data_IF_133484156938
#
_entry.id   IF_133484156938
#
_cell.length_a   1.000
_cell.length_b   1.000
_cell.length_c   1.000
_cell.angle_alpha   90.00
_cell.angle_beta   90.00
_cell.angle_gamma   90.00
#
_symmetry.space_group_name_H-M   'P 1'
#
loop_
_entity.id
_entity.type
_entity.pdbx_description
1 polymer ?
#
# COMPACT_ATOMS: atom_id res chain seq x y z
N UNK A 1 -23.91 23.37 -12.85
CA UNK A 1 -23.56 22.54 -13.03
C UNK A 1 -23.75 21.05 -12.10
N UNK A 2 -24.21 19.84 -12.63
CA UNK A 2 -23.82 18.69 -11.53
C UNK A 2 -22.79 18.49 -10.79
N UNK A 3 -22.58 18.58 -9.31
CA UNK A 3 -21.46 17.90 -8.62
C UNK A 3 -21.16 16.64 -8.90
N UNK A 4 -19.89 16.36 -9.80
CA UNK A 4 -19.73 14.51 -9.64
C UNK A 4 -19.09 14.05 -8.81
N UNK A 5 -19.09 14.93 -7.96
CA UNK A 5 -18.05 14.72 -6.41
C UNK A 5 -18.34 13.23 -5.90
N UNK A 6 -19.48 12.66 -5.97
CA UNK A 6 -19.47 11.14 -5.40
C UNK A 6 -19.00 10.30 -6.89
N UNK A 7 -19.65 10.48 -8.07
CA UNK A 7 -18.94 9.42 -8.75
C UNK A 7 -17.38 9.25 -8.75
N UNK A 8 -16.75 10.26 -8.63
CA UNK A 8 -15.47 10.61 -9.17
C UNK A 8 -14.35 10.24 -8.01
N UNK A 9 -15.26 10.05 -6.65
CA UNK A 9 -14.90 9.74 -5.09
C UNK A 9 -15.01 7.96 -5.09
N UNK A 10 -16.12 7.23 -5.45
CA UNK A 10 -16.21 6.06 -5.60
C UNK A 10 -15.42 5.70 -6.48
N UNK A 11 -14.79 6.33 -7.96
CA UNK A 11 -14.25 5.76 -8.63
C UNK A 11 -12.52 5.57 -8.28
N UNK A 12 -12.20 6.60 -7.66
CA UNK A 12 -11.31 6.98 -7.07
C UNK A 12 -10.90 5.55 -6.14
N UNK A 13 -11.79 5.52 -5.10
CA UNK A 13 -11.88 4.31 -3.76
C UNK A 13 -11.49 2.92 -4.75
N UNK A 14 -12.03 3.00 -5.84
CA UNK A 14 -12.22 1.49 -6.43
C UNK A 14 -10.99 0.99 -6.76
N UNK A 15 -10.48 2.00 -7.17
CA UNK A 15 -8.87 1.95 -7.89
C UNK A 15 -7.83 2.70 -7.16
N UNK A 16 -7.98 2.64 -6.21
CA UNK A 16 -6.89 2.73 -5.10
C UNK A 16 -6.22 4.15 -4.82
N UNK A 17 -6.95 4.83 -5.55
CA UNK A 17 -6.13 6.45 -5.88
C UNK A 17 -7.21 7.33 -5.04
N UNK A 18 -5.97 8.83 -5.23
CA UNK A 18 -6.33 9.72 -4.80
C UNK A 18 -7.15 10.54 -5.60
N UNK A 19 -8.50 11.25 -4.62
CA UNK A 19 -9.18 11.72 -5.21
C UNK A 19 -9.32 13.53 -5.18
N UNK A 20 -9.45 14.82 -5.56
CA UNK A 20 -9.03 16.05 -5.64
C UNK A 20 -10.21 17.09 -6.43
N UNK A 21 -10.76 17.36 -5.99
CA UNK A 21 -12.03 18.14 -7.27
C UNK A 21 -10.59 19.52 -7.46
N UNK A 22 -10.32 20.12 -8.15
CA UNK A 22 -9.86 21.22 -8.94
C UNK A 22 -10.13 22.22 -9.98
N UNK A 23 -9.98 23.73 -9.39
CA UNK A 23 -10.70 24.54 -10.90
C UNK A 23 -9.61 25.23 -11.00
N UNK A 24 -9.09 25.27 -12.19
CA UNK A 24 -7.70 26.27 -12.24
C UNK A 24 -8.36 27.48 -12.67
N UNK A 25 -9.77 27.64 -13.20
CA UNK A 25 -9.93 29.36 -13.67
C UNK A 25 -10.46 29.78 -11.88
N UNK A 26 -10.87 29.10 -11.31
CA UNK A 26 -10.97 30.23 -9.50
C UNK A 26 -9.85 29.58 -8.78
N UNK A 27 -8.56 29.29 -8.86
CA UNK A 27 -7.33 29.12 -7.37
C UNK A 27 -8.32 27.94 -7.25
N UNK A 28 -8.96 27.32 -7.07
CA UNK A 28 -9.54 25.87 -6.07
C UNK A 28 -8.72 24.56 -6.03
N UNK A 29 -8.17 24.60 -4.70
CA UNK A 29 -7.23 23.33 -4.98
C UNK A 29 -6.13 23.23 -5.82
N UNK A 30 -5.99 24.19 -6.06
CA UNK A 30 -4.79 23.80 -6.96
C UNK A 30 -3.54 23.59 -6.19
N UNK A 31 -3.12 24.70 -5.38
CA UNK A 31 -2.12 24.45 -3.92
C UNK A 31 -1.87 22.76 -3.44
N UNK A 32 -3.01 22.72 -3.33
CA UNK A 32 -3.22 21.54 -2.27
C UNK A 32 -3.04 19.49 -3.11
N UNK A 33 -3.51 20.28 -4.52
CA UNK A 33 -3.51 19.21 -5.34
C UNK A 33 -1.85 19.34 -5.74
N UNK A 34 -0.87 19.94 -5.73
CA UNK A 34 0.58 20.11 -6.47
C UNK A 34 1.72 19.68 -4.61
N UNK A 35 0.86 19.85 -3.68
CA UNK A 35 1.48 19.67 -2.42
C UNK A 35 1.13 18.14 -2.32
N UNK A 36 -0.20 17.74 -2.69
CA UNK A 36 -0.58 16.67 -2.22
C UNK A 36 -0.11 15.64 -3.18
N UNK A 37 0.56 15.88 -4.47
CA UNK A 37 1.01 14.68 -5.61
C UNK A 37 2.19 14.61 -4.71
N UNK A 38 3.01 15.52 -4.44
CA UNK A 38 4.66 15.32 -3.89
C UNK A 38 4.74 14.96 -3.26
N UNK A 39 3.77 14.75 -1.95
CA UNK A 39 3.31 14.21 -1.05
C UNK A 39 3.57 12.43 -1.62
N UNK A 40 2.42 12.38 -2.18
CA UNK A 40 2.16 11.20 -2.13
C UNK A 40 3.38 10.15 -2.81
N UNK A 41 4.69 11.05 -3.95
CA UNK A 41 5.30 10.34 -4.57
C UNK A 41 6.23 9.89 -3.26
N UNK A 42 6.49 11.06 -2.62
CA UNK A 42 7.74 10.93 -1.34
C UNK A 42 7.60 9.28 -0.25
N UNK A 43 5.44 9.50 -0.25
CA UNK A 43 5.31 8.20 0.95
C UNK A 43 5.36 6.99 -0.05
N UNK A 44 5.05 7.02 -1.21
CA UNK A 44 5.44 5.81 -1.64
C UNK A 44 6.91 5.19 -1.89
N UNK A 45 7.61 6.54 -2.19
CA UNK A 45 8.80 5.83 -2.10
C UNK A 45 9.23 5.59 -0.98
N UNK A 46 9.18 5.83 0.43
CA UNK A 46 9.26 6.08 1.52
C UNK A 46 8.81 4.48 1.72
N UNK A 47 7.66 3.93 1.27
CA UNK A 47 7.02 2.79 1.25
C UNK A 47 7.94 1.43 0.61
N UNK A 48 8.22 2.22 -0.18
CA UNK A 48 8.87 1.34 -1.13
C UNK A 48 10.09 1.01 -0.84
N UNK A 49 11.31 1.55 0.00
CA UNK A 49 12.33 0.89 0.39
C UNK A 49 12.08 -0.33 1.61
N UNK A 50 12.10 -1.50 0.96
CA UNK A 50 12.46 -2.68 1.99
C UNK A 50 12.71 -2.17 3.48
N UNK A 51 12.72 -2.14 4.82
CA UNK A 51 12.86 -1.98 5.68
C UNK A 51 14.25 -2.64 5.77
N UNK A 52 15.23 -2.60 5.74
CA UNK A 52 16.67 -3.67 5.87
C UNK A 52 16.22 -3.90 6.89
N UNK A 53 16.06 -5.34 6.69
CA UNK A 53 15.89 -5.99 7.87
C UNK A 53 16.78 -5.48 9.27
N UNK A 54 16.08 -5.49 10.01
CA UNK A 54 16.93 -4.71 11.97
C UNK A 54 18.20 -6.08 11.80
N UNK A 55 19.04 -5.68 11.79
CA UNK A 55 20.29 -6.75 12.41
C UNK A 55 19.90 -6.88 13.18
N UNK A 56 19.85 -8.48 13.30
CA UNK A 56 20.14 -9.25 14.74
C UNK A 56 21.28 -9.33 14.65
N UNK A 57 21.84 -8.60 15.97
CA UNK A 57 22.77 -8.79 16.47
C UNK A 57 23.27 -10.13 17.27
N UNK A 58 24.21 -10.89 16.34
CA UNK A 58 24.74 -12.16 16.39
C UNK A 58 24.97 -12.50 18.39
N UNK A 59 23.98 -13.40 18.53
CA UNK A 59 24.04 -14.37 19.58
C UNK A 59 24.09 -15.73 19.16
N UNK A 60 25.24 -15.83 18.75
CA UNK A 60 25.71 -17.41 19.09
C UNK A 60 25.47 -17.87 19.87
N UNK A 61 24.60 -19.00 20.37
CA UNK A 61 24.30 -20.25 21.33
C UNK A 61 23.79 -20.96 20.89
N UNK A 62 24.46 -22.57 20.73
CA UNK A 62 24.18 -23.67 20.53
C UNK A 62 23.20 -24.50 20.37
N UNK A 63 23.78 -25.25 19.06
CA UNK A 63 23.37 -26.91 19.12
C UNK A 63 21.92 -27.31 19.62
N UNK A 64 21.29 -28.10 18.38
CA UNK A 64 20.44 -29.38 18.51
C UNK A 64 20.09 -29.59 17.12
N UNK A 65 20.58 -31.29 16.86
CA UNK A 65 20.88 -31.97 15.77
C UNK A 65 19.18 -32.53 15.93
N UNK A 66 18.75 -32.92 14.51
CA UNK A 66 17.61 -33.59 14.46
C UNK A 66 17.09 -33.68 12.71
N UNK A 67 17.38 -34.62 11.79
CA UNK A 67 16.73 -35.61 10.89
C UNK A 67 15.47 -34.75 9.90
N UNK A 68 15.90 -35.15 8.82
CA UNK A 68 15.19 -35.11 7.68
C UNK A 68 14.44 -36.22 7.06
N UNK A 69 13.20 -36.46 6.14
CA UNK A 69 12.31 -36.08 5.97
C UNK A 69 10.89 -36.84 5.64
N UNK A 70 9.92 -36.17 5.72
CA UNK A 70 8.58 -36.93 5.02
C UNK A 70 7.48 -36.11 4.65
N UNK A 71 7.02 -36.08 3.49
CA UNK A 71 6.17 -35.51 2.76
C UNK A 71 4.79 -35.40 3.12
N UNK A 72 3.84 -34.91 2.74
CA UNK A 72 2.85 -34.62 2.29
C UNK A 72 2.02 -33.58 0.87
N UNK A 73 1.65 -34.07 -0.18
CA UNK A 73 1.16 -33.54 -1.14
C UNK A 73 -0.64 -33.44 -0.19
N UNK A 74 -0.07 -31.72 0.22
CA UNK A 74 -1.10 -30.62 0.57
C UNK A 74 -1.49 -29.74 -0.97
N UNK A 75 -2.35 -30.37 -1.64
CA UNK A 75 -3.50 -30.27 -2.00
C UNK A 75 -3.55 -28.78 -2.60
N UNK A 76 -4.82 -28.62 -3.72
CA UNK A 76 -4.73 -27.23 -4.13
C UNK A 76 -6.00 -26.39 -3.04
N UNK A 77 -5.58 -26.26 -1.71
CA UNK A 77 -6.24 -25.19 -0.75
C UNK A 77 -4.92 -24.56 -0.26
N UNK A 78 -4.37 -23.96 -1.66
CA UNK A 78 -3.29 -22.86 -1.75
C UNK A 78 -4.42 -21.15 -1.28
N UNK A 79 -4.52 -21.48 0.22
CA UNK A 79 -5.53 -20.96 1.00
C UNK A 79 -5.22 -18.84 0.55
N UNK A 80 -6.47 -18.54 0.71
CA UNK A 80 -6.54 -17.22 0.23
C UNK A 80 -5.25 -15.97 1.06
N UNK A 81 -4.77 -16.85 2.26
CA UNK A 81 -3.62 -16.12 2.86
C UNK A 81 -2.72 -16.08 1.81
N UNK A 82 -1.87 -16.30 0.78
CA UNK A 82 -0.85 -15.92 -0.22
C UNK A 82 -1.46 -15.22 -1.17
N UNK A 83 -2.80 -15.02 -1.85
CA UNK A 83 -3.57 -14.22 -2.34
C UNK A 83 -3.67 -12.44 -1.36
N UNK A 84 -3.76 -12.73 -0.59
CA UNK A 84 -3.16 -11.35 0.82
C UNK A 84 -2.08 -11.14 1.08
N UNK A 85 -0.77 -12.08 0.77
CA UNK A 85 -0.09 -11.49 0.87
C UNK A 85 0.56 -10.65 -0.12
N UNK A 86 0.41 -11.10 -1.71
CA UNK A 86 0.48 -10.41 -2.94
C UNK A 86 -0.23 -9.06 -3.06
N UNK A 87 -1.76 -8.97 -2.44
CA UNK A 87 -2.37 -8.19 -2.45
C UNK A 87 -1.32 -6.63 -1.15
N UNK A 88 -0.17 -7.49 -0.26
CA UNK A 88 0.19 -6.54 -0.02
C UNK A 88 1.21 -5.86 -0.94
N UNK A 89 1.53 -5.93 -2.06
CA UNK A 89 2.26 -4.55 -2.71
C UNK A 89 1.27 -3.99 -3.10
N UNK A 90 -0.15 -4.04 -2.89
CA UNK A 90 -1.09 -2.80 -2.95
C UNK A 90 -1.12 -1.98 -1.53
N UNK A 91 -0.64 -0.72 -1.50
CA UNK A 91 -0.73 -0.22 -0.32
C UNK A 91 -2.29 0.59 -0.59
N UNK A 92 -3.37 0.14 -0.50
CA UNK A 92 -4.37 0.58 -0.48
C UNK A 92 -4.63 2.02 0.08
N UNK A 93 -5.02 3.54 -0.60
CA UNK A 93 -5.26 4.02 0.23
C UNK A 93 -6.34 3.97 1.14
N UNK A 94 -6.18 4.01 2.58
CA UNK A 94 -6.98 3.95 3.42
C UNK A 94 -7.96 4.94 3.31
N UNK A 95 -8.38 6.40 2.66
CA UNK A 95 -8.67 7.50 2.55
C UNK A 95 -8.64 7.96 0.75
N UNK A 96 -9.44 7.82 0.09
CA UNK A 96 -9.19 8.42 -1.20
C UNK A 96 -9.09 10.19 -1.33
N UNK A 97 -9.74 10.62 -0.37
CA UNK A 97 -9.78 12.29 0.24
C UNK A 97 -8.48 12.47 0.58
N UNK A 98 -7.55 12.28 1.79
CA UNK A 98 -6.57 12.88 2.59
C UNK A 98 -5.42 12.24 1.34
N UNK A 99 -4.69 13.60 0.64
CA UNK A 99 -3.57 13.32 -0.16
C UNK A 99 -2.10 13.12 0.82
N UNK A 100 -2.54 13.78 1.92
CA UNK A 100 -1.20 13.80 2.64
C UNK A 100 -0.52 12.33 3.68
N UNK A 101 -1.71 11.34 3.13
CA UNK A 101 -1.16 9.55 3.92
C UNK A 101 -1.27 8.62 2.81
N UNK A 102 -1.06 7.59 2.70
CA UNK A 102 -1.25 6.52 2.20
C UNK A 102 -2.80 5.84 2.64
#
# INVERSE_FOLDING_TARGET
>A
MPRLFPEGKQLATNHDSKFIETSSGIQHNVDELLVGVLKQIRLREAASIPQALPKAHNRSHSHVQGTTPRGSIMSLLFTRELINKLCFLTNKAKSCENLHVL
#
